data_IF_291591097687
#
_entry.id   IF_291591097687
#
_cell.length_a   1.000
_cell.length_b   1.000
_cell.length_c   1.000
_cell.angle_alpha   90.00
_cell.angle_beta   90.00
_cell.angle_gamma   90.00
#
_symmetry.space_group_name_H-M   'P 1'
#
loop_
_entity.id
_entity.type
_entity.pdbx_description
1 polymer ?
#
# COMPACT_ATOMS: atom_id res chain seq x y z
N UNK A 1 -5.82 25.15 0.12
CA UNK A 1 -4.62 24.35 -0.48
C UNK A 1 -4.03 24.23 1.26
N UNK A 2 -3.79 23.00 1.54
CA UNK A 2 -3.22 22.37 2.82
C UNK A 2 -1.98 23.04 3.31
N UNK A 3 -1.92 23.50 4.33
CA UNK A 3 -0.98 24.76 5.07
C UNK A 3 0.56 23.40 5.01
N UNK A 4 1.18 22.99 4.13
CA UNK A 4 2.29 22.28 4.18
C UNK A 4 3.26 22.60 5.65
N UNK A 5 3.21 24.16 5.79
CA UNK A 5 4.40 24.31 6.87
C UNK A 5 5.23 24.83 6.22
N UNK A 6 6.74 25.09 6.25
CA UNK A 6 7.58 25.33 5.58
C UNK A 6 8.49 24.35 4.84
N UNK A 7 9.10 24.91 3.77
CA UNK A 7 9.97 23.95 2.96
C UNK A 7 11.00 23.79 3.40
N UNK A 8 11.76 22.68 3.87
CA UNK A 8 12.86 22.80 4.54
C UNK A 8 14.11 21.96 3.43
N UNK A 9 14.08 21.76 2.62
CA UNK A 9 14.97 21.17 1.43
C UNK A 9 13.72 20.87 0.23
N UNK A 10 14.74 21.09 -1.00
CA UNK A 10 13.92 20.76 -2.35
C UNK A 10 15.51 20.45 -2.86
N UNK A 11 14.91 19.51 -4.11
CA UNK A 11 16.13 18.78 -4.99
C UNK A 11 15.28 18.56 -6.13
N UNK A 12 15.83 18.34 -7.29
CA UNK A 12 15.53 18.00 -8.61
C UNK A 12 16.33 16.50 -9.39
N UNK A 13 15.55 15.30 -9.99
CA UNK A 13 15.78 14.93 -11.13
C UNK A 13 15.01 14.55 -12.02
N UNK A 14 15.52 14.31 -12.93
CA UNK A 14 14.61 13.87 -14.47
C UNK A 14 13.52 13.69 -14.49
N UNK A 15 12.88 13.24 -13.53
CA UNK A 15 11.25 12.84 -12.95
C UNK A 15 10.45 14.60 -12.91
N UNK A 16 11.14 15.37 -12.19
CA UNK A 16 10.78 16.44 -11.51
C UNK A 16 11.53 16.55 -10.11
N UNK A 17 10.31 18.20 -9.58
CA UNK A 17 10.75 18.45 -8.33
C UNK A 17 10.72 17.62 -7.35
N UNK A 18 11.50 17.46 -5.82
CA UNK A 18 10.79 16.49 -4.98
C UNK A 18 11.50 17.64 -3.35
N UNK A 19 10.28 18.33 -3.01
CA UNK A 19 9.78 18.85 -1.93
C UNK A 19 9.80 18.03 -0.70
N UNK A 20 10.39 18.57 0.16
CA UNK A 20 10.15 18.83 1.89
C UNK A 20 9.85 19.57 2.28
N UNK A 21 8.26 19.59 2.81
CA UNK A 21 7.86 20.56 3.66
C UNK A 21 7.30 19.94 5.58
N UNK A 22 7.73 20.60 6.47
CA UNK A 22 7.63 20.86 7.58
C UNK A 22 6.88 21.76 8.57
N UNK A 23 5.98 21.13 9.15
CA UNK A 23 5.15 21.72 10.26
C UNK A 23 5.59 21.50 11.82
N UNK A 24 5.01 21.55 12.74
CA UNK A 24 4.93 21.15 13.92
C UNK A 24 4.52 19.77 14.76
N UNK A 25 4.06 19.22 13.68
CA UNK A 25 3.72 17.59 13.37
C UNK A 25 3.98 16.56 12.58
N UNK A 26 4.30 17.23 11.58
CA UNK A 26 4.78 16.01 10.15
C UNK A 26 5.91 16.71 9.84
N UNK A 27 6.33 16.08 8.65
CA UNK A 27 7.04 15.99 7.67
C UNK A 27 5.99 15.95 6.44
N UNK A 28 6.14 16.41 5.01
CA UNK A 28 5.44 16.15 4.01
C UNK A 28 6.43 16.11 2.84
N UNK A 29 6.19 14.83 2.09
CA UNK A 29 6.91 14.86 0.61
C UNK A 29 5.88 15.32 -0.48
N UNK A 30 6.17 16.27 -1.50
CA UNK A 30 5.66 16.77 -2.66
C UNK A 30 6.43 16.48 -3.68
N UNK A 31 5.76 16.81 -4.65
CA UNK A 31 6.81 16.69 -5.98
C UNK A 31 6.23 18.00 -6.83
N UNK A 32 6.92 19.13 -6.05
CA UNK A 32 7.11 20.67 -6.89
C UNK A 32 5.24 20.93 -6.73
N UNK A 33 4.58 20.20 -6.85
CA UNK A 33 3.22 20.90 -7.02
C UNK A 33 2.26 20.66 -5.80
N UNK A 34 3.27 20.59 -4.74
CA UNK A 34 2.53 20.78 -3.23
C UNK A 34 0.81 20.14 -2.95
N UNK A 35 0.96 18.93 -3.75
CA UNK A 35 0.57 17.89 -3.81
C UNK A 35 1.21 16.76 -2.42
N UNK A 36 0.42 16.55 -1.47
CA UNK A 36 0.84 15.31 -0.72
C UNK A 36 1.37 14.00 -1.22
N UNK A 37 2.45 13.22 -1.44
CA UNK A 37 3.21 12.11 -1.80
C UNK A 37 2.99 11.54 -0.70
N UNK A 38 3.45 11.90 0.41
CA UNK A 38 3.87 10.98 1.67
C UNK A 38 3.74 12.26 2.94
N UNK A 39 3.31 11.01 3.99
CA UNK A 39 3.71 12.33 5.37
C UNK A 39 4.56 11.20 6.50
N UNK A 40 4.75 11.75 7.01
CA UNK A 40 5.56 11.00 8.27
C UNK A 40 4.98 11.89 9.54
N UNK A 41 4.46 11.43 10.70
CA UNK A 41 4.37 11.72 11.98
C UNK A 41 5.43 11.90 12.79
N UNK A 42 6.07 12.99 13.59
CA UNK A 42 7.47 13.05 13.89
C UNK A 42 7.24 12.38 15.59
N UNK A 43 6.24 12.90 16.00
CA UNK A 43 6.04 12.26 17.22
C UNK A 43 5.64 10.50 17.30
N UNK A 44 5.24 10.08 16.30
CA UNK A 44 5.15 8.78 16.20
C UNK A 44 5.35 7.92 14.54
N UNK A 45 6.22 8.17 14.38
CA UNK A 45 6.88 7.52 12.73
C UNK A 45 5.98 6.64 12.48
N UNK A 46 5.83 5.38 12.69
CA UNK A 46 4.93 4.36 12.63
C UNK A 46 3.53 4.50 12.30
N UNK A 47 2.82 5.81 12.89
CA UNK A 47 1.68 6.25 12.64
C UNK A 47 1.45 6.50 11.56
N UNK A 48 0.21 6.28 10.74
CA UNK A 48 -0.31 6.32 9.12
C UNK A 48 -1.44 7.20 9.38
N UNK A 49 -0.60 8.29 8.87
CA UNK A 49 -1.38 9.47 9.20
C UNK A 49 -2.76 9.55 7.77
N UNK A 50 -2.30 9.12 6.72
CA UNK A 50 -3.68 8.87 5.65
C UNK A 50 -4.15 7.76 5.97
N UNK A 51 -5.81 7.92 6.16
CA UNK A 51 -6.83 6.97 5.52
C UNK A 51 -6.53 5.67 4.53
N UNK A 52 -6.35 5.66 3.47
CA UNK A 52 -5.73 4.50 2.57
C UNK A 52 -4.69 3.38 2.97
N UNK A 53 -3.45 4.42 3.69
CA UNK A 53 -2.53 3.70 4.17
C UNK A 53 -2.63 3.00 5.37
N UNK A 54 -3.85 3.45 6.02
CA UNK A 54 -4.36 2.78 7.30
C UNK A 54 -4.84 1.55 6.57
N UNK A 55 -5.33 1.76 6.10
CA UNK A 55 -6.15 0.42 5.16
C UNK A 55 -5.70 -0.54 4.61
N UNK A 56 -4.52 -0.63 4.18
CA UNK A 56 -3.60 -1.13 3.36
C UNK A 56 -3.14 -2.23 4.36
N UNK A 57 -2.85 -1.66 6.00
CA UNK A 57 -2.40 -2.61 6.67
C UNK A 57 -3.30 -4.04 7.62
N UNK A 58 -4.78 -3.95 6.74
CA UNK A 58 -5.62 -4.69 6.74
C UNK A 58 -4.85 -6.37 6.07
N UNK A 59 -4.22 -6.07 4.53
CA UNK A 59 -3.58 -7.32 4.10
C UNK A 59 -2.73 -7.98 5.37
N UNK A 60 -2.30 -7.45 5.97
CA UNK A 60 -1.66 -8.45 7.47
C UNK A 60 -2.49 -9.48 7.86
N UNK A 61 -3.72 -9.09 7.93
CA UNK A 61 -4.40 -9.59 8.63
C UNK A 61 -5.57 -10.36 7.60
N UNK A 62 -5.33 -10.12 6.25
CA UNK A 62 -6.30 -11.18 5.34
C UNK A 62 -5.17 -12.13 4.67
N UNK A 63 -4.09 -12.17 5.02
CA UNK A 63 -2.88 -13.59 4.80
C UNK A 63 -2.94 -14.24 6.37
N UNK A 64 -2.62 -15.07 6.75
CA UNK A 64 -2.49 -15.92 7.65
C UNK A 64 -1.26 -15.66 8.47
N UNK A 65 -0.21 -15.68 7.87
CA UNK A 65 0.98 -15.40 8.28
C UNK A 65 2.14 -14.86 7.50
N UNK A 66 1.91 -13.72 6.68
CA UNK A 66 3.15 -13.12 5.70
C UNK A 66 4.20 -12.91 6.47
N UNK A 67 5.29 -13.10 5.80
CA UNK A 67 7.02 -13.67 5.74
C UNK A 67 7.63 -12.51 4.87
N UNK A 68 6.85 -12.44 3.60
CA UNK A 68 7.46 -11.63 2.79
C UNK A 68 6.63 -10.34 1.93
N UNK A 69 7.15 -9.63 2.06
CA UNK A 69 6.43 -8.17 1.47
C UNK A 69 7.37 -7.67 0.19
N UNK A 70 6.55 -7.34 -0.66
CA UNK A 70 7.09 -6.53 -1.86
C UNK A 70 6.02 -5.47 -1.70
N UNK A 71 6.68 -3.99 -1.93
CA UNK A 71 6.28 -2.93 -2.08
C UNK A 71 6.59 -2.26 -3.27
N UNK A 72 5.80 -1.99 -4.11
CA UNK A 72 5.82 -0.73 -5.43
C UNK A 72 5.48 0.38 -5.10
N UNK A 73 6.32 1.25 -5.22
CA UNK A 73 6.69 2.18 -5.17
C UNK A 73 6.91 2.55 -2.72
N UNK A 74 7.85 3.81 -2.93
CA UNK A 74 8.38 3.78 -1.81
C UNK A 74 7.41 4.89 -1.06
N UNK A 75 7.92 6.29 -1.74
CA UNK A 75 7.77 7.69 -1.32
C UNK A 75 8.65 7.68 -0.28
N UNK A 76 7.77 8.50 1.11
CA UNK A 76 8.70 8.53 2.39
C UNK A 76 8.70 7.64 3.08
N UNK A 77 8.63 6.47 2.71
CA UNK A 77 8.52 4.90 3.69
C UNK A 77 8.02 4.76 4.26
N UNK A 78 6.58 5.32 4.81
CA UNK A 78 5.50 5.30 5.68
C UNK A 78 4.96 4.09 5.68
N UNK A 79 4.34 3.36 4.57
CA UNK A 79 4.28 1.98 5.22
C UNK A 79 5.27 1.13 5.79
N UNK A 80 6.82 1.06 5.11
CA UNK A 80 7.62 0.40 5.44
C UNK A 80 8.04 0.49 6.67
N UNK A 81 8.11 1.41 7.27
CA UNK A 81 7.86 2.04 8.46
C UNK A 81 6.44 1.37 9.49
N UNK A 82 5.61 1.16 9.09
CA UNK A 82 4.27 0.59 9.81
C UNK A 82 4.66 -1.06 9.71
N UNK A 83 4.74 -1.49 8.38
CA UNK A 83 4.89 -2.89 8.18
C UNK A 83 6.09 -3.24 9.23
N UNK A 84 7.46 -2.43 9.56
CA UNK A 84 8.13 -2.85 10.31
C UNK A 84 7.65 -2.78 12.11
N UNK A 85 7.34 -1.95 12.46
CA UNK A 85 6.63 -1.62 13.77
C UNK A 85 5.31 -3.06 13.67
N UNK A 86 4.54 -3.13 12.80
CA UNK A 86 3.72 -4.15 12.89
C UNK A 86 4.10 -5.41 12.91
N UNK A 87 5.63 -6.07 12.59
CA UNK A 87 5.66 -7.66 12.41
C UNK A 87 7.28 -7.07 11.80
N UNK A 88 7.83 -7.14 13.14
CA UNK A 88 9.83 -7.12 12.70
C UNK A 88 10.24 -8.20 12.25
N UNK A 89 9.63 -9.43 12.11
CA UNK A 89 9.68 -10.16 10.92
C UNK A 89 9.87 -10.75 9.78
N UNK A 90 9.11 -9.34 9.10
CA UNK A 90 8.78 -9.13 7.56
C UNK A 90 10.07 -8.92 6.89
N UNK A 91 10.29 -9.48 5.80
CA UNK A 91 11.43 -9.29 5.08
C UNK A 91 10.41 -8.30 3.98
N UNK A 92 11.19 -7.07 3.65
CA UNK A 92 10.40 -6.25 2.73
C UNK A 92 11.32 -6.11 2.08
N UNK A 93 10.89 -5.92 0.54
CA UNK A 93 11.53 -5.37 -0.71
C UNK A 93 10.53 -4.44 -1.54
N UNK A 94 11.08 -2.94 -1.09
CA UNK A 94 10.70 -1.65 -1.72
C UNK A 94 11.37 -1.56 -3.13
N UNK A 95 10.61 -0.85 -3.97
CA UNK A 95 11.14 -0.88 -5.38
C UNK A 95 10.32 0.76 -5.74
N UNK A 96 11.50 1.80 -5.96
CA UNK A 96 11.89 2.89 -5.87
C UNK A 96 12.25 3.54 -7.34
N UNK A 97 11.49 3.97 -8.16
CA UNK A 97 12.06 4.19 -9.62
C UNK A 97 13.55 5.22 -9.29
N UNK A 98 12.93 6.14 -8.78
CA UNK A 98 13.72 7.66 -8.48
C UNK A 98 14.83 7.59 -7.27
N UNK A 99 15.88 7.17 -7.06
CA UNK A 99 17.09 7.18 -6.29
C UNK A 99 17.29 8.40 -5.31
N UNK A 100 16.44 9.72 -6.01
CA UNK A 100 16.80 10.98 -4.77
C UNK A 100 15.51 10.75 -4.31
N UNK A 101 14.51 9.92 -4.71
CA UNK A 101 13.17 9.84 -3.56
C UNK A 101 13.40 9.48 -2.31
N UNK A 102 14.70 7.62 -3.02
CA UNK A 102 15.05 7.17 -1.60
C UNK A 102 16.28 8.04 -0.82
N UNK A 103 16.68 8.96 -1.18
CA UNK A 103 17.86 9.51 -0.54
C UNK A 103 17.09 10.42 0.46
N UNK A 104 16.40 10.78 0.08
CA UNK A 104 14.74 12.03 0.83
C UNK A 104 14.67 11.43 1.88
N UNK A 105 13.64 10.25 1.38
CA UNK A 105 13.01 9.15 2.20
C UNK A 105 14.12 8.55 3.36
N UNK A 106 15.17 8.28 3.03
CA UNK A 106 16.25 7.69 4.72
C UNK A 106 16.60 9.54 5.62
N UNK A 107 16.61 10.52 4.33
CA UNK A 107 17.82 11.29 5.19
C UNK A 107 16.12 12.49 6.14
N UNK A 108 15.00 12.47 5.57
CA UNK A 108 14.17 13.14 6.21
C UNK A 108 13.17 12.19 6.62
N UNK A 109 12.67 11.11 6.42
CA UNK A 109 11.85 10.70 6.97
C UNK A 109 11.72 9.26 7.70
N UNK A 110 13.29 9.05 7.33
CA UNK A 110 13.71 7.92 8.57
C UNK A 110 13.14 6.71 7.97
N UNK A 111 13.59 6.47 6.86
CA UNK A 111 13.29 5.26 5.98
C UNK A 111 13.88 4.01 6.57
N UNK A 112 13.47 2.65 7.03
CA UNK A 112 14.44 1.83 7.88
C UNK A 112 15.35 1.31 7.72
N UNK A 113 16.91 1.52 7.52
CA UNK A 113 18.22 0.55 7.37
C UNK A 113 17.69 -0.63 8.15
N UNK A 114 17.45 -1.65 7.47
CA UNK A 114 17.35 -3.12 8.53
C UNK A 114 17.72 -3.97 7.51
N UNK A 115 18.49 -4.98 8.03
CA UNK A 115 18.87 -6.18 6.85
C UNK A 115 18.07 -6.88 6.22
N UNK A 116 16.57 -6.87 7.42
CA UNK A 116 15.03 -6.90 6.71
C UNK A 116 14.36 -6.25 5.82
N UNK A 117 14.51 -5.23 5.25
CA UNK A 117 14.10 -3.92 4.55
C UNK A 117 15.16 -3.77 3.25
N UNK A 118 15.10 -4.56 2.29
CA UNK A 118 15.73 -3.89 0.79
C UNK A 118 14.81 -2.72 0.14
N UNK A 119 15.75 -1.73 -0.23
CA UNK A 119 14.88 -0.96 -1.35
C UNK A 119 16.17 -1.28 -2.73
N UNK A 120 15.54 -1.41 -3.51
CA UNK A 120 15.77 -1.67 -5.01
C UNK A 120 15.32 -0.25 -5.60
N UNK A 121 16.49 0.48 -6.35
CA UNK A 121 16.14 1.36 -7.36
C UNK A 121 15.64 0.92 -8.77
N UNK A 122 14.57 0.85 -9.05
CA UNK A 122 14.37 -0.01 -10.55
C UNK A 122 12.86 0.34 -10.76
N UNK A 123 12.29 0.16 -12.08
CA UNK A 123 11.26 0.44 -12.51
C UNK A 123 10.42 -0.85 -12.00
N UNK A 124 8.69 -0.55 -11.64
CA UNK A 124 8.18 -1.50 -10.78
C UNK A 124 7.84 -2.91 -11.83
N UNK A 125 7.47 -2.69 -13.09
CA UNK A 125 7.17 -3.43 -14.06
C UNK A 125 8.53 -4.23 -14.58
N UNK A 126 10.02 -3.47 -14.94
CA UNK A 126 11.10 -4.58 -15.10
C UNK A 126 11.72 -5.16 -13.64
N UNK A 127 11.31 -4.32 -12.44
CA UNK A 127 11.57 -5.02 -10.97
C UNK A 127 10.70 -6.56 -11.46
N UNK A 128 8.99 -6.70 -11.33
CA UNK A 128 8.90 -7.50 -11.73
C UNK A 128 8.36 -9.12 -13.35
N UNK A 129 9.14 -8.23 -13.95
CA UNK A 129 9.88 -9.48 -14.73
C UNK A 129 11.16 -9.78 -14.37
N UNK A 130 12.03 -9.54 -14.15
CA UNK A 130 13.63 -9.89 -13.75
C UNK A 130 13.70 -10.24 -12.53
N UNK A 131 12.11 -10.07 -11.00
CA UNK A 131 12.43 -10.72 -10.40
C UNK A 131 12.13 -12.26 -10.59
N UNK A 132 12.43 -13.62 -9.35
CA UNK A 132 12.13 -14.77 -9.66
C UNK A 132 11.39 -15.18 -8.09
N UNK A 133 11.29 -14.53 -7.14
CA UNK A 133 10.60 -14.55 -5.76
C UNK A 133 9.22 -14.37 -5.83
N UNK A 134 8.58 -15.13 -5.00
CA UNK A 134 7.06 -14.84 -4.52
C UNK A 134 7.29 -14.74 -3.23
N UNK A 135 6.11 -13.64 -2.95
CA UNK A 135 5.49 -12.35 -1.48
C UNK A 135 4.13 -13.24 -1.38
N UNK A 136 4.02 -13.55 -0.26
CA UNK A 136 2.93 -13.53 0.81
C UNK A 136 1.71 -11.73 0.33
N UNK A 137 2.55 -10.85 0.76
CA UNK A 137 1.56 -9.42 0.18
C UNK A 137 2.48 -8.70 -0.81
N UNK A 138 2.12 -8.65 -2.22
CA UNK A 138 2.31 -7.33 -2.96
C UNK A 138 1.45 -6.12 -2.78
N UNK A 139 2.24 -5.06 -2.38
CA UNK A 139 1.74 -3.64 -2.01
C UNK A 139 1.79 -2.83 -3.39
N UNK A 140 0.96 -2.38 -3.94
CA UNK A 140 1.31 -1.33 -4.93
C UNK A 140 0.09 0.52 -4.88
N UNK A 141 1.47 0.95 -4.47
CA UNK A 141 1.40 2.48 -4.19
C UNK A 141 1.80 3.24 -5.34
N UNK A 142 1.87 3.38 -6.46
CA UNK A 142 2.40 3.90 -7.94
C UNK A 142 1.78 4.95 -7.94
N UNK A 143 2.11 6.07 -7.78
CA UNK A 143 1.83 7.11 -8.33
C UNK A 143 2.93 8.40 -8.78
N UNK A 144 2.31 9.26 -9.84
CA UNK A 144 2.98 10.54 -10.93
C UNK A 144 2.31 11.10 -9.81
N UNK A 145 3.25 12.30 -10.10
CA UNK A 145 2.99 13.92 -9.88
C UNK A 145 1.42 14.21 -10.45
N UNK A 146 0.90 13.63 -11.47
CA UNK A 146 -0.46 13.77 -12.29
C UNK A 146 -1.91 13.25 -11.41
N UNK A 147 -1.35 11.91 -10.66
CA UNK A 147 -2.07 10.88 -10.05
C UNK A 147 -1.76 9.48 -10.28
N UNK A 148 -2.20 8.82 -10.45
CA UNK A 148 -2.30 7.07 -9.69
C UNK A 148 -1.29 7.14 -11.24
N UNK A 149 -0.31 5.85 -10.97
CA UNK A 149 0.15 5.34 -12.59
C UNK A 149 -0.96 4.53 -12.90
N UNK A 150 -0.88 4.84 -14.46
CA UNK A 150 -2.17 4.29 -15.21
C UNK A 150 -2.12 2.47 -15.47
N UNK A 151 -0.46 1.99 -15.74
CA UNK A 151 -0.19 0.70 -15.69
C UNK A 151 -0.67 0.19 -14.55
N UNK A 152 -0.89 0.62 -13.19
CA UNK A 152 -1.31 -0.15 -11.96
C UNK A 152 -2.36 -1.00 -12.27
N UNK A 153 -3.28 -0.43 -13.02
CA UNK A 153 -4.70 -1.09 -13.24
C UNK A 153 -4.36 -1.99 -14.75
N UNK A 154 -3.55 -1.94 -15.34
CA UNK A 154 -3.50 -2.35 -16.68
C UNK A 154 -3.27 -4.30 -16.56
N UNK A 155 -3.87 -5.05 -17.95
CA UNK A 155 -4.11 -6.46 -17.47
C UNK A 155 -2.82 -7.24 -17.10
N UNK A 156 -1.92 -6.68 -17.70
CA UNK A 156 -0.45 -7.20 -18.06
C UNK A 156 0.40 -7.11 -16.62
N UNK A 157 0.37 -5.64 -16.72
CA UNK A 157 0.97 -5.24 -15.24
C UNK A 157 0.14 -6.18 -13.94
N UNK A 158 -1.04 -6.59 -13.69
CA UNK A 158 -2.07 -7.22 -12.71
C UNK A 158 -1.36 -8.97 -12.70
N UNK A 159 -1.24 -9.15 -13.91
CA UNK A 159 -0.70 -10.35 -14.30
C UNK A 159 0.97 -10.60 -13.91
N UNK A 160 1.92 -9.67 -14.03
CA UNK A 160 2.88 -10.14 -13.84
C UNK A 160 3.16 -9.56 -11.54
N UNK A 161 1.85 -9.12 -11.47
CA UNK A 161 1.63 -9.14 -9.82
C UNK A 161 1.37 -10.38 -9.19
N UNK A 162 0.54 -10.72 -10.16
CA UNK A 162 -0.14 -12.46 -10.00
C UNK A 162 1.21 -13.44 -9.86
N UNK A 163 1.76 -13.44 -10.79
CA UNK A 163 2.88 -14.27 -10.85
C UNK A 163 3.77 -14.23 -10.26
N UNK A 164 3.93 -13.39 -9.13
CA UNK A 164 4.79 -13.20 -8.13
C UNK A 164 4.50 -13.33 -6.73
N UNK A 165 3.11 -13.16 -6.95
CA UNK A 165 2.49 -13.92 -5.49
C UNK A 165 2.97 -15.32 -4.83
N UNK A 166 2.83 -15.36 -3.66
CA UNK A 166 2.92 -16.98 -3.20
C UNK A 166 1.58 -17.65 -3.35
N UNK A 167 0.91 -19.08 -3.22
CA UNK A 167 -0.14 -19.74 -3.68
C UNK A 167 -1.38 -19.07 -2.66
N UNK A 168 -1.44 -19.03 -1.41
CA UNK A 168 -2.04 -17.62 -0.91
C UNK A 168 -1.70 -16.54 -0.30
N UNK A 169 -0.59 -15.63 -1.76
CA UNK A 169 -0.39 -14.37 -1.39
C UNK A 169 -1.49 -13.26 -2.00
N UNK A 170 -1.22 -12.28 -1.59
CA UNK A 170 -2.69 -11.35 -1.44
C UNK A 170 -1.74 -9.88 -2.34
N UNK A 171 -2.73 -9.62 -3.68
CA UNK A 171 -1.91 -8.35 -4.34
C UNK A 171 -2.94 -6.85 -3.34
N UNK A 172 -2.52 -6.33 -2.50
CA UNK A 172 -3.01 -5.14 -1.92
C UNK A 172 -2.53 -3.54 -3.15
N UNK A 173 -3.88 -3.20 -3.29
CA UNK A 173 -3.76 -1.79 -4.63
C UNK A 173 -4.32 -0.59 -3.64
N UNK A 174 -3.63 0.27 -3.91
CA UNK A 174 -3.92 1.71 -4.02
C UNK A 174 -4.72 1.88 -5.08
N UNK A 175 -5.86 2.36 -5.34
CA UNK A 175 -6.27 3.16 -6.34
C UNK A 175 -7.09 4.58 -6.15
N UNK A 176 -6.76 4.99 -6.80
CA UNK A 176 -7.47 6.46 -6.64
C UNK A 176 -8.60 6.41 -7.52
N UNK A 177 -9.54 6.76 -7.12
CA UNK A 177 -11.28 6.67 -7.71
C UNK A 177 -11.74 8.04 -8.24
N UNK A 178 -11.09 8.67 -8.74
CA UNK A 178 -11.48 9.97 -9.10
C UNK A 178 -12.93 9.99 -10.15
N UNK A 179 -12.72 8.91 -10.89
CA UNK A 179 -13.51 8.91 -12.25
C UNK A 179 -14.11 7.53 -12.20
N UNK A 180 -15.66 7.40 -12.21
CA UNK A 180 -16.19 5.87 -11.97
C UNK A 180 -15.90 5.10 -13.57
N UNK A 181 -16.10 5.48 -14.93
CA UNK A 181 -15.12 5.12 -15.60
C UNK A 181 -14.56 3.78 -15.84
N UNK A 182 -13.01 4.83 -15.12
CA UNK A 182 -11.74 3.85 -14.79
C UNK A 182 -12.00 3.05 -13.61
N UNK A 183 -12.23 3.35 -12.48
CA UNK A 183 -13.16 2.18 -11.62
C UNK A 183 -13.52 0.88 -12.23
N UNK A 184 -14.44 0.91 -12.77
CA UNK A 184 -14.97 -0.32 -13.54
C UNK A 184 -14.19 -1.08 -14.45
N UNK A 185 -13.55 -0.42 -15.26
CA UNK A 185 -12.27 -1.56 -16.37
C UNK A 185 -11.36 -1.93 -15.10
N UNK A 186 -10.23 -1.12 -14.28
CA UNK A 186 -9.42 -1.89 -13.43
C UNK A 186 -10.61 -2.61 -12.19
N UNK A 187 -11.75 -2.78 -12.06
CA UNK A 187 -12.28 -4.05 -10.94
C UNK A 187 -12.17 -4.91 -12.01
N UNK A 188 -12.85 -4.73 -13.49
CA UNK A 188 -12.82 -5.60 -14.02
C UNK A 188 -11.85 -6.43 -14.85
N UNK A 189 -10.45 -5.47 -14.77
CA UNK A 189 -9.19 -6.28 -15.33
C UNK A 189 -8.92 -7.65 -13.83
N UNK A 190 -8.59 -6.91 -12.64
CA UNK A 190 -8.54 -7.73 -10.96
C UNK A 190 -9.75 -8.77 -10.49
N UNK A 191 -10.61 -8.55 -11.61
CA UNK A 191 -11.95 -9.71 -11.45
C UNK A 191 -11.26 -10.51 -12.31
N UNK A 192 -10.61 -9.93 -13.89
CA UNK A 192 -10.21 -10.89 -14.80
C UNK A 192 -9.07 -12.02 -14.49
N UNK A 193 -8.61 -11.15 -13.67
CA UNK A 193 -7.20 -11.91 -13.28
C UNK A 193 -6.81 -12.48 -12.27
N UNK A 194 -7.58 -12.45 -11.04
CA UNK A 194 -7.97 -12.68 -10.06
C UNK A 194 -8.48 -13.48 -9.85
N UNK A 195 -10.09 -13.95 -10.68
CA UNK A 195 -10.80 -15.03 -10.58
C UNK A 195 -11.66 -14.26 -9.56
N UNK A 196 -12.53 -13.14 -9.70
CA UNK A 196 -13.03 -12.33 -8.84
C UNK A 196 -12.93 -12.29 -7.44
N UNK A 197 -11.83 -13.47 -7.25
CA UNK A 197 -11.26 -13.22 -5.35
C UNK A 197 -10.78 -12.14 -5.47
N UNK A 198 -11.31 -10.49 -5.47
CA UNK A 198 -11.23 -9.91 -5.00
C UNK A 198 -12.24 -8.85 -3.89
N UNK A 199 -11.33 -8.28 -2.59
CA UNK A 199 -12.40 -7.22 -1.73
C UNK A 199 -12.30 -5.83 -1.90
N UNK A 200 -12.82 -5.32 -1.98
CA UNK A 200 -12.93 -3.73 -2.09
C UNK A 200 -12.62 -2.82 -0.98
N UNK A 201 -11.99 -2.21 -0.66
CA UNK A 201 -11.99 -1.19 0.46
C UNK A 201 -12.62 0.39 -0.08
N UNK A 202 -13.51 0.74 0.02
CA UNK A 202 -13.64 2.35 -0.45
C UNK A 202 -13.28 3.22 1.11
N UNK A 203 -12.36 3.98 0.80
CA UNK A 203 -12.16 4.94 2.13
C UNK A 203 -11.85 6.61 1.61
N UNK A 204 -12.07 7.23 2.88
CA UNK A 204 -12.67 8.57 2.93
C UNK A 204 -10.91 9.28 1.78
N UNK A 205 -11.45 10.00 1.29
CA UNK A 205 -10.50 10.97 0.48
C UNK A 205 -10.38 10.62 -1.25
N UNK A 206 -11.09 9.28 -1.10
CA UNK A 206 -11.88 8.79 -3.13
C UNK A 206 -10.80 7.28 -3.29
N UNK A 207 -10.15 6.88 -2.58
CA UNK A 207 -9.36 5.59 -2.47
C UNK A 207 -9.97 4.19 -2.11
N UNK A 208 -9.59 3.62 -3.29
CA UNK A 208 -10.41 1.98 -2.75
C UNK A 208 -8.63 1.60 -3.09
N UNK A 209 -9.43 0.39 -1.55
CA UNK A 209 -7.73 -0.29 -1.65
C UNK A 209 -8.45 -1.74 -2.01
N UNK A 210 -7.82 -2.10 -2.83
CA UNK A 210 -8.33 -3.62 -3.11
C UNK A 210 -7.03 -4.84 -3.11
N UNK A 211 -7.97 -5.81 -2.50
CA UNK A 211 -7.07 -7.07 -1.94
C UNK A 211 -7.84 -8.08 -2.88
N UNK A 212 -6.83 -8.71 -3.71
CA UNK A 212 -6.89 -9.79 -4.91
C UNK A 212 -6.05 -10.86 -4.84
N UNK A 213 -6.49 -11.78 -4.51
CA UNK A 213 -6.39 -13.14 -3.96
C UNK A 213 -5.83 -14.10 -5.11
N UNK A 214 -4.42 -14.97 -4.57
CA UNK A 214 -3.96 -15.53 -5.87
C UNK A 214 -4.64 -17.06 -5.98
N UNK A 215 -4.85 -17.44 -3.95
CA UNK A 215 -5.38 -18.13 -3.94
C UNK A 215 -6.40 -18.46 -3.26
N UNK A 216 -7.75 -19.11 -2.21
CA UNK A 216 -8.68 -19.14 -2.05
C UNK A 216 -9.20 -17.47 -1.48
N UNK A 217 -9.79 -17.04 -1.15
CA UNK A 217 -10.63 -16.24 -0.33
C UNK A 217 -10.19 -16.47 1.15
N UNK A 218 -9.95 -15.47 2.04
CA UNK A 218 -9.57 -15.43 3.19
C UNK A 218 -10.48 -16.30 4.41
N UNK A 219 -9.88 -17.50 4.91
CA UNK A 219 -10.60 -17.93 6.09
C UNK A 219 -10.93 -17.61 7.50
N UNK A 220 -11.16 -16.24 7.72
CA UNK A 220 -11.31 -15.53 8.96
C UNK A 220 -12.62 -15.29 8.89
N UNK A 221 -12.76 -15.53 10.64
CA UNK A 221 -13.70 -15.33 11.06
C UNK A 221 -14.04 -13.74 11.87
N UNK A 222 -15.19 -13.27 11.35
CA UNK A 222 -15.40 -11.87 11.52
C UNK A 222 -14.92 -11.29 13.26
N UNK A 223 -15.41 -11.88 13.84
CA UNK A 223 -14.93 -11.44 15.80
C UNK A 223 -13.42 -11.61 15.49
N UNK A 224 -12.28 -12.82 15.33
CA UNK A 224 -11.38 -12.61 15.33
C UNK A 224 -10.55 -11.34 14.10
N UNK A 225 -10.75 -11.26 13.23
CA UNK A 225 -10.38 -10.18 12.43
C UNK A 225 -10.88 -8.68 12.89
N UNK A 226 -11.79 -8.59 13.53
CA UNK A 226 -12.15 -7.03 14.48
C UNK A 226 -11.19 -6.76 15.60
N UNK A 227 -10.81 -8.28 16.18
CA UNK A 227 -10.25 -7.97 17.86
C UNK A 227 -8.66 -8.39 16.87
N UNK A 228 -7.90 -8.79 16.04
CA UNK A 228 -6.57 -8.58 15.54
C UNK A 228 -6.55 -7.32 14.53
N UNK A 229 -7.89 -6.37 14.09
CA UNK A 229 -7.72 -5.44 13.37
C UNK A 229 -7.30 -4.28 14.59
N UNK A 230 -7.95 -4.81 15.59
CA UNK A 230 -8.17 -3.96 17.12
C UNK A 230 -6.69 -3.88 17.62
N UNK A 231 -6.04 -5.19 17.54
CA UNK A 231 -4.63 -5.35 18.71
C UNK A 231 -3.72 -4.22 17.36
N UNK A 232 -3.79 -4.99 15.97
CA UNK A 232 -2.65 -3.73 15.41
C UNK A 232 -3.07 -2.43 15.30
N UNK A 233 -4.36 -1.96 15.07
CA UNK A 233 -4.37 -0.88 15.29
C UNK A 233 -4.00 0.34 16.76
N UNK A 234 -3.95 -0.37 17.50
CA UNK A 234 -2.93 -0.05 19.30
C UNK A 234 -1.90 -0.22 18.72
N UNK A 235 -1.28 -1.09 18.34
CA UNK A 235 0.17 -1.12 18.63
C UNK A 235 0.33 -0.42 17.47
N UNK A 236 -0.01 0.61 16.29
CA UNK A 236 0.55 1.12 15.31
C UNK A 236 -0.49 2.86 16.06
N UNK A 237 -1.35 2.70 17.09
CA UNK A 237 -1.78 4.39 16.82
C UNK A 237 -2.63 4.25 15.91
N UNK A 238 -3.46 4.04 15.10
CA UNK A 238 -4.68 3.50 14.35
C UNK A 238 -5.60 3.16 14.15
N UNK A 239 -6.94 3.88 13.87
CA UNK A 239 -8.37 3.44 14.20
C UNK A 239 -8.74 1.85 13.29
N UNK A 240 -7.61 0.93 12.91
CA UNK A 240 -7.56 -0.03 11.88
C UNK A 240 -8.70 -0.61 12.15
N UNK A 241 -9.57 -1.15 13.58
CA UNK A 241 -10.88 -1.93 13.28
C UNK A 241 -12.06 -0.96 12.79
N UNK A 242 -11.75 0.29 12.49
CA UNK A 242 -12.78 1.33 11.77
C UNK A 242 -12.77 -0.16 10.27
N UNK A 243 -11.56 0.25 9.69
CA UNK A 243 -11.50 -0.32 8.62
C UNK A 243 -11.94 -1.64 8.24
N UNK A 244 -11.19 -2.09 9.38
CA UNK A 244 -12.11 -3.92 9.48
C UNK A 244 -13.65 -4.02 8.91
N UNK A 245 -14.26 -3.52 9.82
CA UNK A 245 -15.36 -3.33 9.52
C UNK A 245 -16.12 -3.00 8.75
N UNK A 246 -15.61 -1.75 7.89
CA UNK A 246 -15.75 -1.37 6.78
C UNK A 246 -15.75 -2.17 5.64
N UNK A 247 -14.71 -2.96 5.51
CA UNK A 247 -14.17 -4.29 4.93
C UNK A 247 -15.33 -4.61 4.65
N UNK A 248 -15.36 -5.81 5.46
CA UNK A 248 -16.72 -6.43 5.67
C UNK A 248 -17.93 -5.98 5.65
N UNK A 249 -18.35 -4.79 5.78
CA UNK A 249 -20.06 -4.45 5.27
C UNK A 249 -19.51 -4.37 3.89
N UNK A 250 -19.01 -4.06 3.04
CA UNK A 250 -18.32 -3.53 1.55
C UNK A 250 -18.21 -4.53 1.03
N UNK A 251 -18.32 -6.20 1.30
CA UNK A 251 -17.83 -7.55 0.94
C UNK A 251 -18.42 -8.60 1.57
N UNK A 252 -19.46 -7.77 2.30
CA UNK A 252 -20.78 -8.94 2.65
C UNK A 252 -21.03 -10.35 1.65
N UNK A 253 -21.13 -10.25 0.65
CA UNK A 253 -21.93 -11.31 -0.64
C UNK A 253 -20.51 -11.99 -1.12
N UNK A 254 -19.15 -11.42 -1.47
CA UNK A 254 -18.23 -12.59 -1.53
C UNK A 254 -17.76 -13.13 -0.63
N UNK A 255 -17.53 -12.26 0.79
CA UNK A 255 -17.40 -12.99 1.46
C UNK A 255 -18.43 -14.59 2.41
N UNK A 256 -19.61 -14.32 2.33
CA UNK A 256 -20.54 -15.24 2.00
C UNK A 256 -20.45 -16.37 1.09
N UNK A 257 -20.37 -15.89 -0.22
CA UNK A 257 -20.45 -17.02 -1.14
C UNK A 257 -18.71 -17.90 -0.63
N UNK A 258 -17.83 -17.76 -0.02
CA UNK A 258 -17.09 -18.50 -0.17
C UNK A 258 -17.12 -19.55 1.57
N UNK A 259 -18.14 -19.29 2.01
CA UNK A 259 -18.60 -20.13 3.07
C UNK A 259 -18.91 -21.32 2.54
N UNK A 260 -20.41 -21.21 1.39
CA UNK A 260 -21.31 -22.05 0.57
C UNK A 260 -20.42 -23.37 -0.18
N UNK A 261 -19.21 -22.68 -0.37
CA UNK A 261 -18.27 -23.77 -1.52
C UNK A 261 -17.59 -24.90 -0.72
N UNK A 262 -17.69 -24.90 0.78
CA UNK A 262 -16.99 -26.41 1.18
C UNK A 262 -17.54 -27.33 1.83
#
# INVERSE_FOLDING_TARGET
MADLGSLIFRTRDDDGDIDVYEDARCRYLTFGNQVEQSCVDLANPACLPYVYTQAIMLGLLLHPQPRRVLMLGVGGGSLLRALRAADPRLQITGVEQRQLVVDVARTYFGLPDDRRVRIAVDDATRFLQNDHDAYDLLITDLYLASGMHPEQVEVDFLQLCRARLAPDGILVMNQWASEFSHNRAAHGNLAAVFDTRVLNLHVQGGNIINFAFRGALPDVRREEFYAEAQALGLCLSIPLQRHARNLWRQNSEVLRGSRCRR
#
